data_IF_985307578725
#
_entry.id   IF_985307578725
#
_cell.length_a   1.000
_cell.length_b   1.000
_cell.length_c   1.000
_cell.angle_alpha   90.00
_cell.angle_beta   90.00
_cell.angle_gamma   90.00
#
_symmetry.space_group_name_H-M   'P 1'
#
loop_
_entity.id
_entity.type
_entity.pdbx_description
1 polymer ?
#
# COMPACT_ATOMS: atom_id res chain seq x y z
N UNK A 1 15.87 19.29 35.07
CA UNK A 1 16.94 18.69 34.64
C UNK A 1 16.41 17.68 33.37
N UNK A 2 16.43 18.86 32.36
CA UNK A 2 16.23 17.96 31.13
C UNK A 2 17.34 16.64 30.32
N UNK A 3 16.70 15.34 30.66
CA UNK A 3 17.09 14.71 30.42
C UNK A 3 17.69 13.96 28.90
N UNK A 4 18.71 13.66 28.58
CA UNK A 4 19.38 13.78 27.65
C UNK A 4 18.15 12.84 26.59
N UNK A 5 17.78 13.52 25.13
CA UNK A 5 16.64 12.64 24.35
C UNK A 5 17.38 11.65 24.26
N UNK A 6 16.35 10.04 24.10
CA UNK A 6 16.86 9.04 23.20
C UNK A 6 16.92 9.50 21.81
N UNK A 7 17.99 8.61 21.30
CA UNK A 7 18.72 8.59 19.80
C UNK A 7 17.72 7.37 19.73
N UNK A 8 16.84 7.76 18.29
CA UNK A 8 16.33 6.90 17.93
C UNK A 8 17.02 5.97 17.09
N UNK A 9 16.94 4.58 17.05
CA UNK A 9 16.91 3.74 16.12
C UNK A 9 16.70 3.37 15.36
N UNK A 10 17.83 3.46 14.34
CA UNK A 10 17.23 3.89 12.81
C UNK A 10 16.18 2.31 11.94
N UNK A 11 17.14 1.30 12.50
CA UNK A 11 16.25 -0.05 12.43
C UNK A 11 14.74 -0.01 12.62
N UNK A 12 14.67 0.60 13.66
CA UNK A 12 12.74 0.67 13.79
C UNK A 12 12.68 2.18 13.16
N UNK A 13 13.20 3.28 13.01
CA UNK A 13 12.66 4.02 12.36
C UNK A 13 12.58 3.39 10.71
N UNK A 14 13.19 3.04 10.19
CA UNK A 14 12.57 2.08 8.55
C UNK A 14 11.72 1.36 8.61
N UNK A 15 11.30 1.23 9.86
CA UNK A 15 9.81 0.19 9.57
C UNK A 15 8.44 1.01 10.40
N UNK A 16 8.74 2.89 10.49
CA UNK A 16 7.56 3.47 10.66
C UNK A 16 7.00 3.93 9.49
N UNK A 17 5.44 4.06 9.37
CA UNK A 17 4.47 4.20 8.00
C UNK A 17 4.62 5.40 7.03
N UNK A 18 5.43 6.81 8.17
CA UNK A 18 5.62 7.50 7.52
C UNK A 18 6.70 8.45 8.31
N UNK A 19 7.29 9.48 7.54
CA UNK A 19 8.72 10.38 7.82
C UNK A 19 8.84 11.32 8.52
N UNK A 20 7.87 11.65 8.96
CA UNK A 20 6.77 13.02 9.92
C UNK A 20 8.12 13.20 11.55
N UNK A 21 8.99 14.19 11.26
CA UNK A 21 9.57 14.82 12.47
C UNK A 21 8.99 13.95 13.85
N UNK A 22 7.66 14.52 13.97
CA UNK A 22 6.93 14.50 15.02
C UNK A 22 6.75 12.60 15.62
N UNK A 23 6.19 12.01 14.38
CA UNK A 23 6.03 10.20 14.41
C UNK A 23 7.59 10.12 15.05
N UNK A 24 8.92 10.03 14.54
CA UNK A 24 10.06 9.94 14.76
C UNK A 24 10.44 10.29 16.15
N UNK A 25 10.28 11.19 16.27
CA UNK A 25 10.11 11.50 17.91
C UNK A 25 9.48 10.89 19.15
N UNK A 26 8.36 10.63 18.91
CA UNK A 26 7.20 9.71 19.36
C UNK A 26 7.61 8.38 19.75
N UNK A 27 8.51 7.87 18.39
CA UNK A 27 8.79 6.47 18.53
C UNK A 27 9.78 6.42 19.45
N UNK A 28 10.69 7.36 19.43
CA UNK A 28 12.28 7.41 20.05
C UNK A 28 11.54 7.53 21.88
N UNK A 29 10.78 7.74 22.04
CA UNK A 29 10.09 8.26 23.28
C UNK A 29 9.33 6.97 23.87
N UNK A 30 9.08 6.06 23.02
CA UNK A 30 8.51 4.87 23.29
C UNK A 30 9.34 3.65 22.71
N UNK A 31 10.56 3.67 22.21
CA UNK A 31 11.29 2.43 21.83
C UNK A 31 11.94 1.76 22.98
N UNK A 32 12.05 2.23 23.95
CA UNK A 32 13.12 0.75 24.54
C UNK A 32 11.73 0.19 25.59
N UNK A 33 10.24 0.80 25.89
CA UNK A 33 9.65 -0.39 26.10
C UNK A 33 8.83 -1.22 25.21
N UNK A 34 8.91 -0.61 23.87
CA UNK A 34 8.94 -1.33 22.80
C UNK A 34 9.16 -2.92 22.76
N UNK A 35 10.99 -2.13 22.48
CA UNK A 35 11.92 -3.36 22.22
C UNK A 35 12.09 -4.40 23.72
N UNK A 36 12.28 -3.80 25.05
CA UNK A 36 11.51 -4.40 26.09
C UNK A 36 10.58 -5.21 25.73
N UNK A 37 9.54 -5.46 25.37
CA UNK A 37 8.44 -6.42 24.96
C UNK A 37 8.23 -7.26 23.83
N UNK A 38 9.03 -7.00 23.50
CA UNK A 38 9.82 -8.29 21.56
C UNK A 38 10.43 -9.67 22.74
N UNK A 39 10.03 -10.42 22.14
CA UNK A 39 9.48 -11.46 22.78
C UNK A 39 11.10 -12.26 21.58
N UNK A 40 11.99 -13.14 22.26
CA UNK A 40 13.10 -13.78 21.03
C UNK A 40 12.71 -14.36 20.20
N UNK A 41 13.38 -13.79 18.71
CA UNK A 41 13.10 -14.16 17.11
C UNK A 41 11.55 -13.27 16.94
N UNK A 42 10.76 -12.64 17.87
CA UNK A 42 10.00 -11.94 17.21
C UNK A 42 10.20 -10.64 16.11
N UNK A 43 9.65 -10.73 14.93
CA UNK A 43 10.35 -9.22 13.80
C UNK A 43 9.28 -8.35 14.23
N UNK A 44 9.72 -7.40 13.95
CA UNK A 44 9.00 -5.80 13.93
C UNK A 44 8.67 -5.64 12.39
N UNK A 45 7.33 -5.73 12.07
CA UNK A 45 6.78 -5.40 10.56
C UNK A 45 6.66 -3.86 10.28
N UNK A 46 6.03 -3.33 10.89
CA UNK A 46 4.81 -2.21 11.30
C UNK A 46 4.85 -1.38 12.10
N UNK A 47 4.97 -0.18 12.32
CA UNK A 47 5.07 1.01 13.18
C UNK A 47 4.21 2.21 12.49
N UNK A 48 3.15 2.31 13.17
CA UNK A 48 2.34 3.61 12.78
C UNK A 48 2.05 4.30 14.16
N UNK A 49 1.93 5.63 14.07
CA UNK A 49 2.34 6.53 15.80
C UNK A 49 1.06 7.31 15.07
N UNK A 50 0.28 7.50 15.96
CA UNK A 50 -0.69 8.17 16.22
C UNK A 50 -0.87 9.86 16.22
N UNK A 51 -1.46 10.43 15.41
CA UNK A 51 -1.34 11.78 15.33
C UNK A 51 -1.88 13.14 16.18
N UNK A 52 -2.84 12.22 16.98
CA UNK A 52 -3.80 12.52 17.73
C UNK A 52 -3.36 12.83 19.44
N UNK A 53 -4.44 13.48 20.42
CA UNK A 53 -4.02 14.08 21.50
C UNK A 53 -3.63 13.17 22.57
N UNK A 54 -3.52 11.49 22.14
CA UNK A 54 -2.96 10.30 23.03
C UNK A 54 -2.30 9.96 22.71
N UNK A 55 -1.48 10.17 21.55
CA UNK A 55 -0.53 9.78 21.26
C UNK A 55 0.72 8.47 21.76
N UNK A 56 -0.61 7.29 21.05
CA UNK A 56 0.42 5.58 21.00
C UNK A 56 1.36 5.72 19.71
N UNK A 57 1.74 4.99 19.98
CA UNK A 57 2.98 4.02 18.86
C UNK A 57 2.12 2.37 18.86
N UNK A 58 1.68 2.27 17.64
CA UNK A 58 1.34 0.98 17.62
C UNK A 58 2.09 0.05 16.99
N UNK A 59 2.78 -1.07 17.54
CA UNK A 59 4.02 -1.82 16.34
C UNK A 59 3.24 -3.21 16.08
N UNK A 60 3.15 -3.55 14.46
CA UNK A 60 2.44 -5.11 14.31
C UNK A 60 4.15 -5.64 14.31
N UNK A 61 4.36 -6.90 15.02
CA UNK A 61 4.78 -7.90 15.04
C UNK A 61 4.66 -9.00 13.89
N UNK A 62 5.43 -10.24 13.98
CA UNK A 62 5.41 -11.48 13.56
C UNK A 62 4.45 -12.27 13.93
N UNK A 63 4.31 -12.05 15.13
CA UNK A 63 3.45 -12.71 16.46
C UNK A 63 2.06 -12.17 16.49
N UNK A 64 2.06 -10.54 17.02
CA UNK A 64 1.11 -9.70 17.86
C UNK A 64 0.83 -7.93 17.70
N UNK A 65 0.27 -7.47 18.18
CA UNK A 65 0.02 -6.18 17.88
C UNK A 65 0.27 -5.50 19.30
N UNK A 66 1.60 -4.75 19.49
CA UNK A 66 1.96 -4.06 20.58
C UNK A 66 1.48 -2.42 20.60
N UNK A 67 0.92 -2.05 21.47
CA UNK A 67 1.02 -0.26 21.96
C UNK A 67 1.46 0.35 22.95
N UNK A 68 2.15 1.07 22.63
CA UNK A 68 2.71 1.84 23.56
C UNK A 68 2.57 3.24 23.74
N UNK A 69 2.66 3.98 24.85
CA UNK A 69 2.48 5.26 25.31
C UNK A 69 2.92 5.56 26.48
N UNK A 70 3.57 6.83 25.98
CA UNK A 70 4.87 7.43 27.39
C UNK A 70 5.48 6.59 27.68
N UNK A 71 6.16 5.94 27.12
CA UNK A 71 7.30 4.67 27.16
C UNK A 71 6.89 3.70 28.51
N UNK A 72 5.88 3.40 27.60
CA UNK A 72 5.10 2.43 28.38
C UNK A 72 4.52 1.30 27.08
N UNK A 73 4.53 -0.02 27.16
CA UNK A 73 3.41 -1.12 26.59
C UNK A 73 2.42 -1.07 27.62
N UNK A 74 1.07 -0.54 26.63
CA UNK A 74 -0.02 -0.54 27.27
C UNK A 74 -0.97 -1.68 26.68
N UNK A 75 -0.18 -1.76 25.40
CA UNK A 75 -1.38 -3.56 24.99
C UNK A 75 -0.34 -4.21 24.24
N UNK A 76 -0.63 -5.43 24.17
CA UNK A 76 -0.40 -6.51 24.05
C UNK A 76 -1.41 -7.57 23.41
N UNK A 77 -1.78 -7.44 21.99
CA UNK A 77 -2.86 -8.40 21.32
C UNK A 77 -2.18 -9.34 20.32
N UNK A 78 -2.53 -10.23 20.91
CA UNK A 78 -2.74 -11.67 19.91
C UNK A 78 -3.74 -11.64 18.32
N UNK A 79 -3.00 -12.17 17.85
CA UNK A 79 -4.09 -12.53 16.68
C UNK A 79 -5.34 -12.85 16.96
N UNK A 80 -5.66 -13.44 18.07
CA UNK A 80 -6.82 -14.75 18.04
C UNK A 80 -7.98 -13.77 18.86
N UNK A 81 -7.42 -12.21 19.47
CA UNK A 81 -7.92 -11.36 19.83
C UNK A 81 -8.33 -10.42 19.06
N UNK A 82 -7.85 -10.16 17.65
CA UNK A 82 -8.21 -9.40 17.22
C UNK A 82 -9.04 -10.05 15.93
N UNK A 83 -10.77 -9.46 15.42
CA UNK A 83 -11.61 -10.22 14.62
C UNK A 83 -11.40 -9.40 13.34
N UNK A 84 -11.41 -8.04 13.16
CA UNK A 84 -11.06 -7.47 11.81
C UNK A 84 -10.38 -6.09 12.38
N UNK A 85 -9.91 -5.58 11.00
CA UNK A 85 -9.73 -3.78 11.38
C UNK A 85 -10.80 -3.01 9.79
N UNK A 86 -10.76 -1.89 10.14
CA UNK A 86 -11.52 -1.01 9.33
C UNK A 86 -11.06 0.23 9.69
N UNK A 87 -11.25 1.05 8.17
CA UNK A 87 -11.17 2.57 8.44
C UNK A 87 -12.27 3.08 8.29
N UNK A 88 -12.27 4.53 9.33
CA UNK A 88 -13.10 5.29 9.81
C UNK A 88 -12.37 6.48 9.41
N UNK A 89 -13.37 7.72 9.16
CA UNK A 89 -13.55 8.98 9.04
C UNK A 89 -14.04 9.90 10.10
N UNK A 90 -13.44 10.49 11.00
CA UNK A 90 -13.67 11.65 11.81
C UNK A 90 -14.39 13.21 11.00
N UNK A 91 -15.53 13.79 11.58
CA UNK A 91 -15.87 15.12 10.60
C UNK A 91 -14.69 15.92 10.62
N UNK A 92 -13.82 16.32 11.32
CA UNK A 92 -12.10 17.08 11.22
C UNK A 92 -11.48 16.28 10.45
N UNK A 93 -11.84 15.05 9.56
CA UNK A 93 -11.12 15.13 8.50
C UNK A 93 -10.00 13.81 8.64
N UNK A 94 -9.64 13.47 10.47
CA UNK A 94 -8.73 12.76 10.65
C UNK A 94 -9.45 11.37 10.35
N UNK A 95 -8.26 10.52 9.66
CA UNK A 95 -8.45 8.88 9.38
C UNK A 95 -8.54 8.13 10.93
N UNK A 96 -9.31 7.18 10.91
CA UNK A 96 -9.07 6.16 11.77
C UNK A 96 -8.91 4.47 11.31
N UNK A 97 -8.00 3.85 11.98
CA UNK A 97 -7.77 2.57 11.99
C UNK A 97 -8.33 2.00 13.36
N UNK A 98 -9.73 1.39 12.92
CA UNK A 98 -10.59 0.66 13.68
C UNK A 98 -10.02 -0.55 14.19
N UNK A 99 -9.87 -1.74 14.92
CA UNK A 99 -9.31 -2.63 15.20
C UNK A 99 -10.45 -3.36 16.37
N UNK A 100 -10.61 -4.20 15.76
CA UNK A 100 -12.28 -4.87 16.29
C UNK A 100 -11.76 -5.77 17.07
N UNK A 101 -12.44 -6.33 18.31
CA UNK A 101 -12.17 -7.44 19.21
C UNK A 101 -11.36 -6.78 20.66
N UNK A 102 -10.03 -6.08 20.68
CA UNK A 102 -9.73 -5.04 21.15
C UNK A 102 -10.51 -4.08 21.65
N UNK A 103 -11.42 -3.27 20.78
CA UNK A 103 -12.21 -1.98 20.78
C UNK A 103 -10.64 -1.20 20.94
N UNK A 104 -10.00 -1.30 19.67
CA UNK A 104 -8.62 -0.14 19.74
C UNK A 104 -9.33 0.39 18.46
N UNK A 105 -9.48 2.04 18.71
CA UNK A 105 -9.26 3.46 17.89
C UNK A 105 -8.19 4.01 17.70
N UNK A 106 -7.21 4.29 16.52
CA UNK A 106 -6.38 4.79 16.15
C UNK A 106 -6.68 6.08 15.42
N UNK A 107 -6.30 7.13 15.73
CA UNK A 107 -6.29 8.15 14.58
C UNK A 107 -4.87 8.81 14.13
N UNK A 108 -5.19 8.96 13.19
CA UNK A 108 -3.98 9.59 11.91
C UNK A 108 -4.65 11.15 11.19
N UNK A 109 -3.27 11.65 11.07
CA UNK A 109 -3.87 12.73 10.12
C UNK A 109 -3.73 12.49 8.56
N UNK A 110 -2.91 11.46 8.33
CA UNK A 110 -2.31 11.08 7.06
C UNK A 110 -3.29 9.85 6.97
N UNK A 111 -3.66 9.07 5.79
CA UNK A 111 -4.83 8.43 4.93
C UNK A 111 -3.45 7.17 4.68
N UNK A 112 -2.37 7.22 4.72
CA UNK A 112 -1.73 6.44 4.11
C UNK A 112 -1.13 5.99 4.77
N UNK A 113 -0.53 6.17 6.36
CA UNK A 113 -0.06 5.20 7.82
C UNK A 113 -1.75 4.58 7.99
N UNK A 114 -2.77 5.26 8.12
CA UNK A 114 -4.31 4.51 8.56
C UNK A 114 -3.98 3.85 8.04
N UNK A 115 -3.92 3.39 6.25
CA UNK A 115 -4.40 2.44 5.78
C UNK A 115 -3.41 1.04 5.94
N UNK A 116 -2.17 1.89 5.99
CA UNK A 116 -0.94 0.61 6.00
C UNK A 116 -0.92 -0.06 7.42
N UNK A 117 -1.39 0.94 8.92
CA UNK A 117 -1.68 0.10 9.80
C UNK A 117 -2.76 -0.96 10.01
N UNK A 118 -3.88 -0.70 8.66
CA UNK A 118 -4.83 -1.37 8.55
C UNK A 118 -4.52 -3.60 8.29
N UNK A 119 -3.77 -2.48 7.10
CA UNK A 119 -3.45 -3.53 6.02
C UNK A 119 -2.74 -4.76 6.79
N UNK A 120 -1.78 -3.78 7.35
CA UNK A 120 -0.87 -4.78 7.92
C UNK A 120 -1.37 -5.56 9.08
N UNK A 121 -2.43 -4.92 9.58
CA UNK A 121 -2.81 -5.55 10.69
C UNK A 121 -3.40 -7.11 9.88
N UNK A 122 -4.26 -7.06 9.03
CA UNK A 122 -4.85 -8.15 8.26
C UNK A 122 -4.03 -9.49 7.64
N UNK A 123 -2.82 -8.58 7.16
CA UNK A 123 -1.65 -9.12 6.63
C UNK A 123 -0.79 -10.06 7.85
N UNK A 124 -0.64 -9.45 8.68
CA UNK A 124 0.13 -9.93 9.89
C UNK A 124 -0.34 -11.22 10.99
N UNK A 125 -1.80 -10.58 10.79
CA UNK A 125 -1.75 -10.90 12.39
C UNK A 125 -3.09 -11.70 12.10
N UNK A 126 -4.50 -11.34 11.49
CA UNK A 126 -5.65 -11.96 11.13
C UNK A 126 -5.30 -12.98 10.06
N UNK A 127 -4.67 -12.72 8.60
CA UNK A 127 -4.68 -14.24 7.87
C UNK A 127 -4.16 -14.97 7.95
N UNK A 128 -4.45 -16.27 7.90
CA UNK A 128 -3.53 -17.64 7.89
C UNK A 128 -1.98 -17.63 7.38
N UNK A 129 -1.52 -18.12 8.20
CA UNK A 129 0.11 -18.23 7.52
C UNK A 129 0.13 -18.65 6.00
N UNK A 130 0.95 -17.91 5.28
CA UNK A 130 0.91 -17.81 3.89
C UNK A 130 1.06 -19.06 3.23
N UNK A 131 0.29 -19.94 3.06
CA UNK A 131 0.78 -21.38 2.36
C UNK A 131 1.92 -21.36 0.92
N UNK A 132 3.13 -21.51 1.36
CA UNK A 132 3.86 -21.57 -0.05
C UNK A 132 3.39 -22.20 -0.93
N UNK A 133 3.15 -21.74 -2.06
CA UNK A 133 2.95 -21.94 -3.37
C UNK A 133 1.15 -23.15 -3.68
N UNK A 134 0.40 -22.40 -3.19
CA UNK A 134 -1.16 -22.98 -4.21
C UNK A 134 -1.79 -21.87 -4.50
N UNK A 135 -1.46 -21.68 -6.32
CA UNK A 135 -2.34 -20.67 -6.42
C UNK A 135 -3.60 -20.67 -6.39
N UNK A 136 -4.20 -19.52 -6.22
CA UNK A 136 -5.88 -19.35 -6.07
C UNK A 136 -6.33 -19.88 -6.83
N UNK A 137 -6.97 -20.81 -7.05
CA UNK A 137 -7.85 -21.43 -8.24
C UNK A 137 -9.48 -20.48 -7.82
N UNK A 138 -9.10 -19.33 -7.40
CA UNK A 138 -10.25 -18.60 -7.14
C UNK A 138 -10.68 -17.77 -8.76
N UNK A 139 -11.64 -17.87 -8.89
CA UNK A 139 -11.56 -17.20 -10.79
C UNK A 139 -11.77 -15.61 -10.33
N UNK A 140 -11.15 -14.51 -11.80
CA UNK A 140 -10.84 -13.49 -11.14
C UNK A 140 -12.29 -13.36 -11.28
N UNK A 141 -12.31 -11.86 -10.47
CA UNK A 141 -13.65 -11.17 -10.67
C UNK A 141 -13.63 -9.99 -11.40
N UNK A 142 -12.81 -9.29 -11.59
CA UNK A 142 -12.40 -7.86 -11.93
C UNK A 142 -12.27 -8.36 -13.67
N UNK A 143 -13.35 -7.61 -13.99
CA UNK A 143 -12.89 -7.58 -15.65
C UNK A 143 -12.22 -7.49 -16.14
N UNK A 144 -11.77 -8.14 -17.55
CA UNK A 144 -11.31 -7.55 -18.57
C UNK A 144 -11.07 -6.21 -18.91
N UNK A 145 -9.87 -5.53 -18.37
CA UNK A 145 -9.83 -4.08 -18.80
C UNK A 145 -9.87 -3.84 -20.25
N UNK A 146 -9.08 -4.72 -20.88
CA UNK A 146 -9.03 -4.57 -22.87
C UNK A 146 -10.63 -4.55 -23.36
N UNK A 147 -10.91 -4.01 -23.66
CA UNK A 147 -10.64 -2.61 -24.05
C UNK A 147 -11.96 -1.63 -23.79
N UNK A 148 -12.85 -2.10 -23.01
CA UNK A 148 -13.98 -1.05 -22.41
C UNK A 148 -12.94 -0.06 -21.67
N UNK A 149 -12.31 -0.75 -20.80
CA UNK A 149 -11.82 0.11 -19.46
C UNK A 149 -11.03 1.45 -19.77
N UNK A 150 -9.91 1.02 -21.45
CA UNK A 150 -9.00 2.15 -21.42
C UNK A 150 -10.03 3.07 -22.29
N UNK A 151 -11.40 2.49 -23.67
CA UNK A 151 -11.80 3.18 -23.93
C UNK A 151 -12.91 4.36 -23.21
N UNK A 152 -13.35 3.72 -21.84
CA UNK A 152 -13.87 4.69 -21.35
C UNK A 152 -13.00 5.91 -20.60
N UNK A 153 -11.47 5.70 -20.41
CA UNK A 153 -11.09 6.82 -20.35
C UNK A 153 -10.55 7.63 -21.04
N UNK A 154 -10.39 7.55 -22.13
CA UNK A 154 -10.12 7.89 -23.56
C UNK A 154 -11.15 8.72 -23.78
N UNK A 155 -12.67 8.42 -23.67
CA UNK A 155 -13.94 9.28 -23.87
C UNK A 155 -14.08 10.33 -22.71
N UNK A 156 -13.71 9.35 -21.42
CA UNK A 156 -14.01 10.22 -20.21
C UNK A 156 -12.75 11.94 -20.20
N UNK A 157 -11.53 11.77 -20.90
CA UNK A 157 -10.68 12.57 -21.01
C UNK A 157 -10.35 13.05 -22.91
N UNK A 158 -11.43 13.35 -23.19
CA UNK A 158 -11.94 13.48 -24.64
C UNK A 158 -10.61 13.27 -25.74
N UNK A 159 -10.25 11.98 -25.34
CA UNK A 159 -9.41 11.57 -26.07
C UNK A 159 -9.44 11.01 -27.87
N UNK A 160 -8.98 10.75 -28.96
CA UNK A 160 -9.54 9.92 -29.56
C UNK A 160 -9.14 8.45 -29.32
N UNK A 161 -10.29 7.18 -29.49
CA UNK A 161 -9.90 5.82 -29.83
C UNK A 161 -8.88 5.35 -30.58
N UNK A 162 -7.70 5.56 -30.36
CA UNK A 162 -6.58 5.11 -31.39
C UNK A 162 -5.81 4.60 -30.81
N UNK A 163 -5.20 3.22 -31.26
CA UNK A 163 -4.66 1.85 -31.06
C UNK A 163 -3.37 2.62 -30.33
N UNK A 164 -2.66 3.56 -30.60
CA UNK A 164 -1.69 4.09 -29.97
C UNK A 164 -1.58 4.62 -28.32
N UNK A 165 -2.98 5.59 -28.65
CA UNK A 165 -3.40 6.01 -27.51
C UNK A 165 -3.97 4.89 -26.43
N UNK A 166 -4.80 3.78 -27.09
CA UNK A 166 -4.63 2.82 -25.69
C UNK A 166 -3.50 2.30 -25.66
N UNK A 167 -2.59 2.05 -26.34
CA UNK A 167 -1.00 1.82 -26.11
C UNK A 167 -0.41 2.63 -24.94
N UNK A 168 -0.30 3.68 -24.95
CA UNK A 168 0.31 4.91 -24.00
C UNK A 168 -0.80 4.42 -22.64
N UNK A 169 -2.07 4.25 -22.66
CA UNK A 169 -2.73 4.11 -21.24
C UNK A 169 -2.35 2.58 -20.67
N UNK A 170 -2.01 1.97 -22.03
CA UNK A 170 -1.23 0.39 -21.34
C UNK A 170 -0.74 0.30 -20.27
N UNK A 171 0.47 1.39 -21.24
CA UNK A 171 1.63 1.09 -20.35
C UNK A 171 1.56 2.40 -19.02
N UNK A 172 0.76 3.49 -19.09
CA UNK A 172 1.10 3.99 -18.02
C UNK A 172 -0.09 3.47 -17.08
N UNK A 173 -1.05 2.49 -17.19
CA UNK A 173 -1.43 1.79 -15.60
C UNK A 173 -0.51 0.45 -15.56
N UNK A 174 0.09 -0.01 -16.59
CA UNK A 174 0.74 -0.86 -15.89
C UNK A 174 1.89 -0.51 -15.13
N UNK A 175 2.21 0.55 -15.33
CA UNK A 175 3.15 1.31 -14.49
C UNK A 175 3.12 1.47 -13.19
N UNK A 176 1.63 1.79 -13.33
CA UNK A 176 1.40 2.11 -11.63
C UNK A 176 0.85 0.84 -10.69
N UNK A 177 0.78 -0.31 -11.62
CA UNK A 177 0.46 -1.34 -10.99
C UNK A 177 1.96 -1.82 -10.68
N UNK A 178 2.57 -2.06 -11.48
CA UNK A 178 4.25 -2.39 -10.79
C UNK A 178 4.10 -1.42 -9.42
N UNK A 179 4.41 -0.43 -9.51
CA UNK A 179 4.36 0.29 -8.42
C UNK A 179 3.63 -0.18 -6.95
N UNK A 180 2.39 -0.57 -7.22
CA UNK A 180 1.84 -1.39 -6.46
C UNK A 180 1.96 -2.44 -6.01
N UNK A 181 2.30 -3.50 -7.12
CA UNK A 181 2.74 -4.48 -6.68
C UNK A 181 4.32 -4.53 -5.83
N UNK A 182 4.87 -4.13 -6.11
CA UNK A 182 6.47 -3.70 -5.41
C UNK A 182 5.76 -3.26 -3.94
N UNK A 183 5.05 -2.52 -3.47
CA UNK A 183 4.50 -2.53 -2.26
C UNK A 183 3.75 -3.21 -1.42
N UNK A 184 2.97 -3.97 -2.42
CA UNK A 184 2.41 -5.39 -1.96
C UNK A 184 3.04 -6.29 -1.31
N UNK A 185 4.27 -6.71 -2.20
CA UNK A 185 5.25 -7.66 -1.94
C UNK A 185 6.10 -7.64 -0.94
N UNK A 186 6.34 -6.30 -0.98
CA UNK A 186 7.36 -5.60 0.31
C UNK A 186 6.51 -5.46 1.42
N UNK A 187 5.10 -5.35 1.54
CA UNK A 187 4.50 -5.67 2.95
C UNK A 187 4.33 -7.11 3.57
N UNK A 188 4.68 -7.93 2.86
CA UNK A 188 5.11 -9.22 3.58
C UNK A 188 5.85 -9.86 3.19
N UNK A 189 6.91 -9.63 2.43
CA UNK A 189 8.47 -9.68 2.75
C UNK A 189 8.32 -11.35 1.69
N UNK A 190 7.64 -10.88 0.73
CA UNK A 190 8.00 -11.91 -0.31
C UNK A 190 8.72 -11.55 -1.32
N UNK A 191 9.85 -11.96 -1.12
CA UNK A 191 10.93 -11.24 -2.28
C UNK A 191 10.77 -12.50 -3.57
N UNK A 192 10.50 -13.53 -3.58
CA UNK A 192 10.42 -14.50 -4.57
C UNK A 192 9.41 -14.66 -5.37
N UNK A 193 8.61 -13.95 -4.72
CA UNK A 193 6.77 -13.30 -5.68
C UNK A 193 7.38 -12.20 -6.16
N UNK A 194 8.18 -11.43 -5.99
CA UNK A 194 8.29 -9.76 -6.44
C UNK A 194 9.53 -10.36 -7.74
N UNK A 195 10.73 -11.11 -7.30
CA UNK A 195 11.64 -11.65 -8.25
C UNK A 195 10.94 -12.22 -9.81
N UNK A 196 9.79 -12.98 -9.45
CA UNK A 196 9.20 -13.70 -10.19
C UNK A 196 8.34 -12.78 -11.33
N UNK A 197 7.72 -11.85 -10.51
CA UNK A 197 6.72 -10.68 -11.26
C UNK A 197 7.91 -9.52 -12.05
N UNK A 198 9.06 -9.16 -11.46
CA UNK A 198 9.57 -8.46 -12.38
C UNK A 198 10.15 -9.19 -13.52
N UNK A 199 11.07 -10.53 -13.48
CA UNK A 199 11.42 -11.11 -14.57
C UNK A 199 10.18 -11.82 -15.30
N UNK A 200 8.64 -11.52 -15.44
CA UNK A 200 7.99 -11.74 -16.26
C UNK A 200 7.91 -10.53 -16.37
N UNK A 201 7.52 -9.43 -15.68
CA UNK A 201 7.05 -8.03 -17.06
C UNK A 201 7.83 -7.14 -16.65
N UNK A 202 8.94 -7.28 -16.34
CA UNK A 202 10.10 -5.74 -16.31
C UNK A 202 10.60 -6.10 -17.85
N UNK A 203 10.67 -5.17 -18.68
CA UNK A 203 11.85 -4.81 -19.93
C UNK A 203 10.68 -4.70 -21.09
N UNK A 204 9.45 -4.57 -21.22
CA UNK A 204 9.11 -4.33 -22.59
C UNK A 204 9.32 -5.17 -23.49
N UNK A 205 8.36 -6.55 -23.67
CA UNK A 205 8.40 -7.37 -24.85
C UNK A 205 7.71 -6.55 -26.06
N UNK A 206 7.59 -7.54 -26.72
CA UNK A 206 6.96 -6.87 -28.31
C UNK A 206 5.42 -6.81 -28.48
N UNK A 207 5.49 -5.32 -29.14
CA UNK A 207 3.90 -4.50 -28.80
C UNK A 207 2.47 -4.96 -28.73
N UNK A 208 2.76 -6.84 -29.37
CA UNK A 208 1.83 -7.40 -29.06
C UNK A 208 1.62 -8.15 -27.65
N UNK A 209 2.35 -8.04 -26.60
CA UNK A 209 2.65 -8.64 -25.32
C UNK A 209 1.95 -7.70 -24.84
N UNK A 210 2.39 -6.13 -24.88
CA UNK A 210 2.17 -4.98 -24.38
C UNK A 210 0.16 -4.65 -24.01
N UNK A 211 -0.50 -5.27 -25.45
CA UNK A 211 -2.07 -5.35 -24.98
C UNK A 211 -2.86 -5.57 -24.15
N UNK A 212 -1.99 -7.05 -23.39
CA UNK A 212 -2.65 -8.05 -22.49
C UNK A 212 -2.12 -7.59 -20.89
N UNK A 213 -0.69 -6.51 -21.39
CA UNK A 213 -0.08 -6.71 -20.24
C UNK A 213 -0.23 -6.61 -19.00
N UNK A 214 -1.31 -5.53 -18.32
CA UNK A 214 -1.70 -5.43 -17.03
C UNK A 214 -2.72 -6.15 -17.03
N UNK A 215 -3.85 -6.75 -17.98
CA UNK A 215 -4.64 -7.83 -17.16
C UNK A 215 -3.55 -9.37 -17.01
N UNK A 216 -2.83 -9.80 -17.66
CA UNK A 216 -2.28 -10.54 -17.55
C UNK A 216 -1.14 -10.10 -15.86
N UNK A 217 -0.45 -8.88 -15.71
CA UNK A 217 -0.14 -8.59 -14.51
C UNK A 217 -1.54 -9.29 -13.13
N UNK A 218 -2.71 -8.23 -13.44
CA UNK A 218 -3.88 -8.78 -12.82
C UNK A 218 -4.02 -10.41 -12.29
N UNK A 219 -3.46 -10.88 -13.18
CA UNK A 219 -3.65 -12.47 -13.48
C UNK A 219 -2.71 -12.99 -12.56
N UNK A 220 -1.85 -12.74 -12.84
CA UNK A 220 -0.60 -13.33 -11.85
C UNK A 220 -0.56 -12.83 -10.33
N UNK A 221 -0.96 -11.49 -10.02
CA UNK A 221 -1.06 -10.65 -8.70
C UNK A 221 -2.86 -11.49 -7.63
N UNK A 222 -3.80 -11.58 -8.39
CA UNK A 222 -4.91 -12.54 -7.89
C UNK A 222 -4.43 -14.03 -7.97
N UNK A 223 -3.78 -14.45 -8.91
CA UNK A 223 -3.35 -16.22 -8.43
C UNK A 223 -2.25 -16.10 -7.20
N UNK A 224 -1.32 -15.04 -6.82
CA UNK A 224 -0.08 -14.60 -6.08
C UNK A 224 -1.10 -15.03 -4.55
N UNK A 225 -2.04 -13.94 -4.28
CA UNK A 225 -2.60 -13.97 -3.20
C UNK A 225 -3.98 -13.54 -2.92
N UNK A 226 -5.08 -14.30 -2.56
CA UNK A 226 -6.15 -13.80 -2.19
C UNK A 226 -6.07 -12.45 -1.23
N UNK A 227 -5.60 -11.86 -0.49
CA UNK A 227 -5.75 -10.78 -0.31
C UNK A 227 -5.18 -9.76 -0.98
N UNK A 228 -4.64 -9.61 -2.07
CA UNK A 228 -4.33 -8.73 -3.31
C UNK A 228 -5.81 -8.62 -3.92
N UNK A 229 -6.66 -9.39 -3.39
CA UNK A 229 -7.76 -9.34 -4.73
C UNK A 229 -8.51 -7.75 -4.63
N UNK A 230 -8.96 -7.39 -2.96
CA UNK A 230 -9.60 -6.01 -2.66
C UNK A 230 -8.73 -4.96 -3.08
N UNK A 231 -7.43 -5.16 -2.54
CA UNK A 231 -6.19 -4.22 -2.81
C UNK A 231 -6.17 -4.04 -4.49
N UNK A 232 -6.08 -5.01 -5.85
CA UNK A 232 -6.56 -5.16 -6.86
C UNK A 232 -7.46 -4.57 -7.36
N UNK A 233 -9.13 -4.79 -6.95
CA UNK A 233 -10.43 -4.14 -7.33
C UNK A 233 -10.04 -2.41 -7.01
N UNK A 234 -9.57 -2.25 -5.84
CA UNK A 234 -9.29 -0.36 -5.19
C UNK A 234 -8.19 0.06 -6.57
N UNK A 235 -7.20 -0.65 -6.65
CA UNK A 235 -6.22 -0.21 -7.56
C UNK A 235 -7.04 0.23 -9.20
N UNK A 236 -7.96 -0.47 -9.72
CA UNK A 236 -8.52 -0.28 -11.17
C UNK A 236 -9.50 0.65 -10.72
N UNK A 237 -10.30 0.96 -9.93
CA UNK A 237 -11.46 1.96 -9.72
C UNK A 237 -10.64 3.35 -9.44
N UNK A 238 -9.39 3.40 -8.74
CA UNK A 238 -8.43 4.47 -8.18
C UNK A 238 -7.55 4.84 -9.56
N UNK A 239 -7.21 3.84 -9.97
CA UNK A 239 -6.42 4.52 -11.27
C UNK A 239 -7.45 5.08 -12.44
N UNK A 240 -8.48 4.21 -12.54
CA UNK A 240 -9.83 5.60 -13.63
C UNK A 240 -9.98 6.65 -12.72
N UNK A 241 -10.03 6.78 -11.32
CA UNK A 241 -10.60 8.42 -10.63
C UNK A 241 -9.40 9.45 -11.15
N UNK A 242 -7.95 8.69 -11.16
CA UNK A 242 -6.91 9.38 -11.13
C UNK A 242 -6.73 9.99 -12.46
N UNK A 243 -6.38 9.19 -14.07
CA UNK A 243 -6.45 9.31 -14.87
C UNK A 243 -7.89 9.78 -15.45
N UNK A 244 -9.16 9.77 -15.28
CA UNK A 244 -9.91 10.70 -15.92
C UNK A 244 -10.57 12.31 -14.56
N UNK A 245 -9.60 12.32 -13.91
CA UNK A 245 -9.69 13.30 -12.37
C UNK A 245 -9.17 14.74 -13.26
N UNK A 246 -9.54 16.06 -12.59
CA UNK A 246 -9.19 16.73 -13.38
C UNK A 246 -7.77 16.82 -13.28
N UNK A 247 -6.98 16.53 -12.95
CA UNK A 247 -5.48 17.22 -11.99
C UNK A 247 -4.54 15.66 -13.21
N UNK A 248 -5.43 14.68 -13.90
CA UNK A 248 -4.62 13.91 -14.96
C UNK A 248 -3.86 14.84 -15.79
N UNK A 249 -2.75 13.85 -15.94
CA UNK A 249 -1.58 14.25 -16.96
C UNK A 249 -2.12 14.29 -18.22
N UNK A 250 -3.37 13.07 -18.47
CA UNK A 250 -3.89 13.06 -19.86
C UNK A 250 -4.36 14.20 -20.22
N UNK A 251 -5.26 15.33 -19.67
CA UNK A 251 -5.58 16.21 -20.16
C UNK A 251 -4.13 17.47 -20.42
N UNK A 252 -3.21 17.39 -20.11
CA UNK A 252 -2.07 18.02 -20.78
C UNK A 252 -1.64 17.82 -22.21
N UNK A 253 -1.93 16.80 -22.70
CA UNK A 253 -1.36 16.35 -24.36
C UNK A 253 -2.93 17.03 -24.77
N UNK A 254 -2.80 17.08 -26.35
CA UNK A 254 -3.38 17.19 -27.18
C UNK A 254 -4.24 15.81 -27.07
N UNK A 255 -4.69 15.54 -28.94
CA UNK A 255 -5.38 14.31 -29.40
C UNK A 255 -4.60 13.15 -28.84
N UNK A 256 -3.26 13.03 -29.28
CA UNK A 256 -2.44 12.06 -28.97
C UNK A 256 -1.55 11.65 -27.60
N UNK A 257 -1.64 10.82 -27.06
CA UNK A 257 -0.75 10.54 -26.37
C UNK A 257 0.16 10.01 -26.16
N UNK A 258 1.50 10.40 -25.95
CA UNK A 258 2.86 10.18 -25.33
C UNK A 258 3.10 9.17 -24.95
N UNK A 259 4.05 8.08 -26.05
CA UNK A 259 4.43 6.63 -25.03
C UNK A 259 5.46 7.43 -23.87
N UNK A 260 5.40 6.36 -22.94
CA UNK A 260 6.58 7.02 -21.58
C UNK A 260 5.88 8.04 -20.74
N UNK A 261 4.89 8.10 -20.85
CA UNK A 261 3.49 9.45 -19.65
C UNK A 261 3.87 9.57 -18.61
N UNK A 262 4.36 8.22 -17.51
CA UNK A 262 4.50 8.11 -16.49
C UNK A 262 6.17 9.09 -16.01
N UNK A 263 6.82 8.90 -17.48
CA UNK A 263 8.66 9.58 -16.92
C UNK A 263 8.36 10.50 -17.20
N UNK A 264 7.69 11.52 -18.46
CA UNK A 264 7.74 12.91 -18.20
C UNK A 264 6.70 13.33 -16.80
N UNK A 265 6.13 12.71 -15.56
CA UNK A 265 5.49 13.20 -14.94
C UNK A 265 6.61 13.48 -13.73
N UNK A 266 7.81 13.32 -14.19
CA UNK A 266 8.89 13.45 -13.02
C UNK A 266 9.94 14.61 -13.02
N UNK A 267 9.86 14.95 -14.05
CA UNK A 267 11.15 15.93 -15.10
C UNK A 267 10.37 17.48 -14.94
N UNK A 268 9.31 17.66 -14.17
CA UNK A 268 8.68 19.22 -13.82
C UNK A 268 8.92 20.12 -12.76
N UNK A 269 9.45 19.69 -12.20
CA UNK A 269 10.36 20.61 -10.58
C UNK A 269 11.56 21.05 -10.49
N UNK A 270 11.75 21.33 -11.85
CA UNK A 270 13.53 22.47 -12.41
C UNK A 270 13.00 23.39 -13.37
N UNK A 271 12.12 24.21 -12.91
CA UNK A 271 12.54 25.80 -13.70
C UNK A 271 12.54 26.86 -13.06
#
# INVERSE_FOLDING_TARGET
>A
MFGSRPELDEGLAARLGGDGKVARRRLADNQDALRAALQPGEIVRVIAVEDAFDCRVAMITSRRLLIARKGRVTGSYEPARISRTRLGRRPNGTMLTLIDGPGLVLGFLDHQTANLLAVSVDNHLLAPPPRSNAGSNTPRDIAELLPDYYRGILFATGKPDTPDNIVALIELVGQMLTLNAMIWFGTVDDKAAEERFLEHFRGGGPTDRLINMVDDMIDFLWAWSPRCHEALRDFVREAQEVLTGPKSQLWRHGDDLPMGLWEESGEGDGG
#
